data_IF_636414141290
#
_entry.id   IF_636414141290
#
_cell.length_a   1.000
_cell.length_b   1.000
_cell.length_c   1.000
_cell.angle_alpha   90.00
_cell.angle_beta   90.00
_cell.angle_gamma   90.00
#
_symmetry.space_group_name_H-M   'P 1'
#
loop_
_entity.id
_entity.type
_entity.pdbx_description
1 polymer ?
#
# COMPACT_ATOMS: atom_id res chain seq x y z
N UNK A 1 -23.70 -47.68 7.35
CA UNK A 1 -24.39 -46.98 5.55
C UNK A 1 -25.34 -46.66 5.47
N UNK A 2 -25.08 -45.16 5.29
CA UNK A 2 -26.22 -44.14 4.99
C UNK A 2 -25.68 -42.83 4.24
N UNK A 3 -25.30 -43.58 3.09
CA UNK A 3 -24.53 -42.71 1.76
C UNK A 3 -26.01 -42.03 0.89
N UNK A 4 -25.85 -40.87 0.64
CA UNK A 4 -26.29 -39.79 -0.46
C UNK A 4 -27.62 -39.17 0.16
N UNK A 5 -27.16 -38.02 0.88
CA UNK A 5 -27.52 -37.13 0.99
C UNK A 5 -26.66 -36.17 1.22
N UNK A 6 -25.33 -35.31 0.35
CA UNK A 6 -24.76 -34.46 0.60
C UNK A 6 -24.39 -34.09 -0.89
N UNK A 7 -24.74 -32.97 -1.05
CA UNK A 7 -25.47 -32.07 -2.42
C UNK A 7 -23.84 -31.91 -2.89
N UNK A 8 -23.97 -32.50 -4.62
CA UNK A 8 -23.25 -32.13 -5.28
C UNK A 8 -23.18 -30.66 -6.09
N UNK A 9 -23.08 -29.70 -4.66
CA UNK A 9 -22.51 -28.31 -5.47
C UNK A 9 -21.66 -29.05 -7.02
N UNK A 10 -22.19 -28.38 -8.29
CA UNK A 10 -21.82 -28.53 -9.37
C UNK A 10 -19.62 -27.67 -8.95
N UNK A 11 -18.97 -28.50 -9.29
CA UNK A 11 -17.52 -27.99 -9.21
C UNK A 11 -17.65 -27.09 -10.86
N UNK A 12 -17.58 -25.76 -10.24
CA UNK A 12 -17.54 -25.00 -11.49
C UNK A 12 -16.49 -25.35 -12.28
N UNK A 13 -16.44 -25.94 -13.98
CA UNK A 13 -15.96 -25.81 -14.58
C UNK A 13 -15.24 -24.85 -14.95
N UNK A 14 -13.93 -24.81 -15.24
CA UNK A 14 -13.13 -23.56 -15.32
C UNK A 14 -12.91 -23.22 -16.86
N UNK A 15 -13.60 -24.00 -17.63
CA UNK A 15 -13.61 -23.47 -19.33
C UNK A 15 -15.12 -22.44 -19.61
N UNK A 16 -15.99 -22.69 -18.48
CA UNK A 16 -16.89 -21.63 -18.89
C UNK A 16 -16.64 -20.07 -17.83
N UNK A 17 -15.79 -20.07 -17.50
CA UNK A 17 -15.20 -19.03 -17.17
C UNK A 17 -14.30 -18.27 -18.47
N UNK A 18 -15.08 -17.09 -18.76
CA UNK A 18 -14.15 -15.89 -19.55
C UNK A 18 -13.56 -14.89 -18.17
N UNK A 19 -12.34 -14.63 -19.02
CA UNK A 19 -11.42 -13.65 -18.54
C UNK A 19 -11.35 -12.70 -19.61
N UNK A 20 -11.80 -11.64 -18.99
CA UNK A 20 -11.87 -10.68 -20.26
C UNK A 20 -11.61 -8.74 -19.22
N UNK A 21 -11.10 -7.71 -19.44
CA UNK A 21 -11.71 -6.47 -19.40
C UNK A 21 -13.06 -6.09 -18.81
N UNK A 22 -13.43 -5.66 -17.68
CA UNK A 22 -14.85 -4.84 -17.78
C UNK A 22 -14.82 -4.05 -18.58
N UNK A 23 -15.77 -3.84 -18.80
CA UNK A 23 -16.62 -2.64 -19.77
C UNK A 23 -17.68 -1.93 -19.37
N UNK A 24 -18.15 -0.81 -19.79
CA UNK A 24 -18.69 0.17 -19.11
C UNK A 24 -20.44 -0.62 -18.86
N UNK A 25 -20.81 -1.46 -19.93
CA UNK A 25 -22.09 -2.46 -19.66
C UNK A 25 -22.20 -3.39 -18.66
N UNK A 26 -20.68 -3.74 -18.02
CA UNK A 26 -20.47 -4.60 -16.77
C UNK A 26 -21.24 -4.21 -15.48
N UNK A 27 -20.62 -2.56 -15.40
CA UNK A 27 -20.93 -1.59 -14.36
C UNK A 27 -22.22 -1.57 -13.22
N UNK A 28 -23.03 -1.87 -13.68
CA UNK A 28 -24.81 -2.41 -12.64
C UNK A 28 -24.10 -3.43 -11.77
N UNK A 29 -23.54 -5.00 -11.97
CA UNK A 29 -23.63 -6.04 -11.62
C UNK A 29 -21.72 -5.87 -11.31
N UNK A 30 -20.89 -4.71 -11.49
CA UNK A 30 -19.36 -4.98 -11.21
C UNK A 30 -19.39 -4.14 -9.77
N UNK A 31 -20.51 -3.31 -9.60
CA UNK A 31 -20.73 -2.55 -8.43
C UNK A 31 -21.64 -3.32 -7.14
N UNK A 32 -22.38 -4.01 -7.86
CA UNK A 32 -22.57 -5.47 -6.82
C UNK A 32 -21.87 -6.36 -6.38
N UNK A 33 -20.83 -6.74 -6.93
CA UNK A 33 -19.65 -7.18 -6.65
C UNK A 33 -19.06 -6.97 -5.74
N UNK A 34 -18.26 -5.47 -5.84
CA UNK A 34 -17.51 -4.85 -5.02
C UNK A 34 -18.33 -4.45 -3.54
N UNK A 35 -19.94 -3.54 -3.61
CA UNK A 35 -20.58 -3.34 -2.53
C UNK A 35 -20.73 -4.79 -1.64
N UNK A 36 -20.96 -5.73 -2.25
CA UNK A 36 -20.83 -7.08 -0.92
C UNK A 36 -19.35 -7.44 -0.52
N UNK A 37 -18.81 -7.31 -1.73
CA UNK A 37 -17.09 -7.70 -0.96
C UNK A 37 -16.20 -6.52 0.21
N UNK A 38 -17.08 -5.13 -0.04
CA UNK A 38 -16.04 -4.14 1.00
C UNK A 38 -17.15 -3.55 1.73
N UNK A 39 -18.73 -4.05 1.48
CA UNK A 39 -20.41 -3.36 2.73
C UNK A 39 -20.25 -1.90 2.64
N UNK A 40 -20.07 -1.06 1.79
CA UNK A 40 -20.73 0.13 0.83
C UNK A 40 -20.92 -0.04 -0.14
N UNK A 41 -22.57 0.88 -0.02
CA UNK A 41 -22.84 0.69 -1.50
C UNK A 41 -22.59 2.34 -2.48
N UNK A 42 -22.01 3.01 -2.36
CA UNK A 42 -21.55 4.17 -3.00
C UNK A 42 -21.40 3.96 -4.28
N UNK A 43 -22.38 3.68 -5.37
CA UNK A 43 -22.07 3.49 -6.38
C UNK A 43 -21.43 4.28 -7.32
N UNK A 44 -21.18 6.17 -7.17
CA UNK A 44 -20.69 6.92 -7.58
C UNK A 44 -19.46 6.63 -7.27
N UNK A 45 -18.54 5.84 -5.98
CA UNK A 45 -17.11 6.09 -5.23
C UNK A 45 -16.76 5.00 -6.25
N UNK A 46 -17.55 3.48 -6.72
CA UNK A 46 -17.20 2.47 -7.71
C UNK A 46 -16.87 2.95 -9.14
N UNK A 47 -17.79 3.56 -9.85
CA UNK A 47 -17.99 3.82 -10.83
C UNK A 47 -16.55 4.99 -11.04
N UNK A 48 -16.20 6.27 -10.34
CA UNK A 48 -15.24 6.63 -10.64
C UNK A 48 -14.05 5.84 -10.47
N UNK A 49 -13.78 4.99 -9.59
CA UNK A 49 -12.86 4.12 -9.17
C UNK A 49 -12.25 3.27 -10.48
N UNK A 50 -13.64 2.54 -11.45
CA UNK A 50 -13.63 1.87 -12.15
C UNK A 50 -13.45 2.38 -13.86
N UNK A 51 -13.11 3.63 -13.46
CA UNK A 51 -12.95 4.31 -15.26
C UNK A 51 -12.27 5.96 -14.85
N UNK A 52 -12.08 6.16 -13.79
CA UNK A 52 -11.46 7.75 -13.67
C UNK A 52 -9.99 7.92 -12.73
N UNK A 53 -10.24 6.16 -12.14
CA UNK A 53 -8.53 6.28 -11.29
C UNK A 53 -8.02 5.04 -11.92
N UNK A 54 -8.63 4.14 -12.21
CA UNK A 54 -7.59 2.76 -12.77
C UNK A 54 -7.71 2.56 -14.58
N UNK A 55 -6.61 2.02 -14.13
CA UNK A 55 -5.93 2.59 -16.36
C UNK A 55 -7.24 0.97 -16.66
N UNK A 56 -6.94 -0.15 -15.60
CA UNK A 56 -8.10 -1.31 -16.18
C UNK A 56 -8.74 -2.07 -15.28
N UNK A 57 -9.92 -2.86 -15.03
CA UNK A 57 -10.41 -3.83 -14.37
C UNK A 57 -10.86 -4.78 -15.75
N UNK A 58 -9.71 -6.19 -14.58
CA UNK A 58 -10.41 -7.38 -15.19
C UNK A 58 -11.31 -8.39 -14.55
N UNK A 59 -12.06 -8.68 -15.40
CA UNK A 59 -13.41 -9.74 -14.50
C UNK A 59 -13.42 -11.16 -15.05
N UNK A 60 -13.54 -11.97 -13.98
CA UNK A 60 -13.99 -13.59 -13.79
C UNK A 60 -15.17 -13.40 -14.58
N UNK A 61 -15.94 -13.66 -15.48
CA UNK A 61 -17.34 -13.44 -16.13
C UNK A 61 -18.00 -15.29 -15.92
N UNK A 62 -18.94 -15.50 -15.52
CA UNK A 62 -19.90 -16.54 -15.96
C UNK A 62 -21.37 -16.23 -16.24
N UNK A 63 -21.50 -16.59 -17.52
CA UNK A 63 -22.86 -16.08 -18.00
C UNK A 63 -22.50 -14.99 -18.60
N UNK A 64 -22.18 -14.14 -18.97
CA UNK A 64 -21.40 -12.74 -19.03
C UNK A 64 -21.91 -11.79 -17.75
N UNK A 65 -21.92 -12.64 -16.41
CA UNK A 65 -21.95 -11.85 -15.38
C UNK A 65 -20.73 -11.46 -14.65
N UNK A 66 -19.67 -10.90 -14.41
CA UNK A 66 -18.82 -10.68 -13.10
C UNK A 66 -19.01 -11.26 -11.57
N UNK A 67 -17.99 -12.35 -11.42
CA UNK A 67 -18.20 -12.77 -10.35
C UNK A 67 -17.10 -12.55 -8.91
N UNK A 68 -16.02 -12.11 -9.82
CA UNK A 68 -14.69 -11.89 -9.41
C UNK A 68 -13.68 -10.76 -10.86
N UNK A 69 -13.21 -9.85 -9.53
CA UNK A 69 -12.84 -7.95 -10.51
C UNK A 69 -11.85 -8.04 -9.79
N UNK A 70 -10.39 -7.33 -9.95
CA UNK A 70 -9.11 -6.86 -9.51
C UNK A 70 -9.19 -5.30 -11.06
N UNK A 71 -8.70 -4.97 -10.50
CA UNK A 71 -7.91 -3.39 -10.63
C UNK A 71 -6.84 -3.23 -10.53
N UNK A 72 -6.38 -2.67 -11.57
CA UNK A 72 -5.00 -2.07 -11.66
C UNK A 72 -4.93 -0.43 -12.31
N UNK A 73 -3.71 0.08 -11.26
CA UNK A 73 -3.95 1.58 -11.54
C UNK A 73 -2.18 1.61 -11.09
N UNK A 74 -1.80 1.97 -12.24
CA UNK A 74 -0.38 2.48 -12.74
C UNK A 74 0.04 3.78 -11.93
N UNK A 75 1.07 3.14 -11.25
CA UNK A 75 1.95 4.22 -10.50
C UNK A 75 3.50 4.38 -10.90
N UNK A 76 4.21 5.30 -10.30
CA UNK A 76 5.39 6.07 -10.35
C UNK A 76 5.94 5.26 -8.64
N UNK A 77 6.72 4.18 -8.79
CA UNK A 77 7.12 4.03 -7.42
C UNK A 77 8.99 4.48 -7.22
N UNK A 78 8.55 4.37 -6.21
CA UNK A 78 10.19 5.12 -5.32
C UNK A 78 11.70 3.86 -5.10
N UNK A 79 12.29 3.40 -5.72
CA UNK A 79 13.09 2.41 -5.52
C UNK A 79 14.64 3.21 -6.39
N UNK A 80 15.69 2.70 -5.00
CA UNK A 80 17.00 3.18 -4.76
C UNK A 80 17.29 3.86 -5.84
N UNK A 81 16.92 5.57 -5.27
CA UNK A 81 16.81 6.82 -5.67
C UNK A 81 16.52 7.06 -7.38
N UNK A 82 15.70 6.00 -7.85
CA UNK A 82 14.89 6.72 -9.05
C UNK A 82 13.21 6.06 -8.71
N UNK A 83 12.34 6.31 -10.02
CA UNK A 83 11.56 5.65 -10.30
C UNK A 83 11.53 4.86 -11.09
N UNK A 84 10.54 3.64 -10.55
CA UNK A 84 10.06 2.44 -12.03
C UNK A 84 8.55 2.43 -11.32
N UNK A 85 8.36 1.55 -12.29
CA UNK A 85 6.56 1.57 -12.84
C UNK A 85 5.95 0.47 -12.17
N UNK A 86 4.80 1.05 -11.35
CA UNK A 86 3.90 -0.21 -10.49
C UNK A 86 2.76 -0.60 -10.77
N UNK A 87 2.65 -1.10 -11.49
CA UNK A 87 1.07 -1.83 -11.38
C UNK A 87 0.63 -2.27 -9.78
N UNK A 88 -0.50 -1.23 -9.60
CA UNK A 88 -0.88 -1.20 -8.43
C UNK A 88 -2.52 -1.67 -8.62
N UNK A 89 -2.02 -3.03 -7.13
CA UNK A 89 -3.84 -4.13 -7.48
C UNK A 89 -4.62 -3.40 -6.35
N UNK A 90 -6.07 -3.36 -6.63
CA UNK A 90 -6.76 -2.96 -6.00
C UNK A 90 -7.92 -3.26 -6.12
N UNK A 91 -9.27 -3.01 -5.26
CA UNK A 91 -10.36 -3.00 -5.60
C UNK A 91 -10.76 -4.88 -5.85
N UNK A 92 -10.14 -5.82 -5.19
CA UNK A 92 -9.92 -7.22 -5.77
C UNK A 92 -11.52 -7.47 -4.66
N UNK A 93 -12.08 -7.95 -5.38
CA UNK A 93 -13.66 -8.70 -5.20
C UNK A 93 -13.97 -10.20 -5.53
N UNK A 94 -14.97 -10.83 -5.15
CA UNK A 94 -15.36 -11.98 -5.63
C UNK A 94 -16.95 -11.99 -4.82
N UNK A 95 -18.01 -12.40 -5.88
CA UNK A 95 -19.66 -12.85 -5.35
C UNK A 95 -19.28 -13.42 -4.36
N UNK A 96 -19.89 -13.59 -2.89
CA UNK A 96 -20.10 -14.32 -1.99
C UNK A 96 -20.20 -16.12 -2.52
N UNK A 97 -20.99 -16.63 -3.26
CA UNK A 97 -21.08 -17.46 -3.58
C UNK A 97 -20.12 -18.05 -4.87
N UNK A 98 -19.06 -17.63 -5.38
CA UNK A 98 -17.77 -18.08 -6.05
C UNK A 98 -16.70 -17.90 -5.22
N UNK A 99 -16.85 -17.44 -4.36
CA UNK A 99 -15.50 -17.63 -3.04
C UNK A 99 -15.12 -18.99 -2.92
N UNK A 100 -13.73 -18.88 -2.73
CA UNK A 100 -12.92 -19.96 -2.79
C UNK A 100 -12.82 -21.27 -3.81
N UNK A 101 -13.44 -21.03 -5.30
CA UNK A 101 -13.57 -21.61 -6.37
C UNK A 101 -12.16 -20.88 -7.31
N UNK A 102 -11.07 -20.59 -7.09
CA UNK A 102 -10.08 -20.40 -7.85
C UNK A 102 -10.01 -18.54 -8.51
N UNK A 103 -11.86 -17.81 -9.12
CA UNK A 103 -11.79 -16.76 -9.51
C UNK A 103 -10.56 -15.76 -9.37
N UNK A 104 -10.45 -14.83 -8.25
CA UNK A 104 -9.21 -14.39 -7.73
C UNK A 104 -8.02 -14.71 -7.93
N UNK A 105 -7.76 -15.60 -8.20
CA UNK A 105 -6.55 -16.24 -8.36
C UNK A 105 -6.09 -15.93 -10.16
N UNK A 106 -6.88 -16.54 -10.75
CA UNK A 106 -7.21 -16.52 -12.07
C UNK A 106 -7.41 -14.81 -12.51
N UNK A 107 -8.04 -14.08 -11.90
CA UNK A 107 -8.12 -12.85 -12.58
C UNK A 107 -6.52 -11.97 -12.27
N UNK A 108 -6.18 -11.73 -10.90
CA UNK A 108 -4.65 -11.47 -10.34
C UNK A 108 -3.96 -12.24 -11.28
N UNK A 109 -3.52 -13.43 -11.67
CA UNK A 109 -2.92 -13.98 -12.80
C UNK A 109 -2.89 -13.11 -14.00
N UNK A 110 -3.97 -12.82 -14.70
CA UNK A 110 -4.03 -11.98 -15.58
C UNK A 110 -3.66 -10.54 -15.83
N UNK A 111 -3.98 -10.43 -14.49
CA UNK A 111 -3.46 -8.87 -14.41
C UNK A 111 -2.46 -8.69 -14.57
N UNK A 112 -1.72 -9.17 -13.93
CA UNK A 112 0.12 -9.54 -13.94
C UNK A 112 0.63 -10.08 -14.87
N UNK A 113 -0.11 -10.37 -15.81
CA UNK A 113 0.43 -11.05 -17.13
C UNK A 113 0.81 -9.98 -17.91
N UNK A 114 -0.36 -9.15 -17.85
CA UNK A 114 -0.66 -7.82 -18.43
C UNK A 114 0.36 -6.93 -18.42
N UNK A 115 0.24 -6.62 -16.91
CA UNK A 115 1.59 -5.96 -16.59
C UNK A 115 3.32 -6.72 -17.11
N UNK A 116 3.14 -7.56 -16.84
CA UNK A 116 4.78 -8.26 -17.75
C UNK A 116 4.74 -7.74 -19.05
N UNK A 117 4.00 -8.37 -19.99
CA UNK A 117 3.65 -7.66 -21.29
C UNK A 117 3.95 -6.25 -21.58
N UNK A 118 3.31 -5.93 -20.53
CA UNK A 118 3.91 -4.05 -20.42
C UNK A 118 5.05 -3.24 -20.16
N UNK A 119 5.79 -4.64 -19.93
CA UNK A 119 7.42 -4.28 -19.01
C UNK A 119 7.46 -3.32 -17.78
N UNK A 120 6.34 -3.55 -17.04
CA UNK A 120 6.13 -3.38 -15.76
C UNK A 120 6.97 -4.12 -14.95
N UNK A 121 7.86 -3.08 -13.84
CA UNK A 121 8.97 -3.64 -13.03
C UNK A 121 7.97 -4.33 -11.85
N UNK A 122 7.50 -3.50 -10.75
CA UNK A 122 6.87 -4.47 -10.12
C UNK A 122 4.96 -4.20 -9.84
N UNK A 123 4.64 -4.86 -8.66
CA UNK A 123 3.21 -4.68 -8.56
C UNK A 123 3.07 -4.64 -7.32
N UNK A 124 2.17 -3.62 -6.88
CA UNK A 124 1.98 -3.60 -5.20
C UNK A 124 0.94 -3.25 -4.59
N UNK A 125 -0.24 -3.87 -3.29
CA UNK A 125 -1.40 -3.67 -3.10
C UNK A 125 -1.16 -3.68 -1.19
N UNK A 126 -2.31 -3.35 -1.05
CA UNK A 126 -2.74 -3.45 0.41
C UNK A 126 -3.83 -4.90 0.94
N UNK A 127 -2.79 -5.98 1.34
CA UNK A 127 -3.48 -6.95 1.22
C UNK A 127 -4.82 -7.20 2.40
N UNK A 128 -5.80 -7.68 2.39
CA UNK A 128 -6.62 -7.97 3.34
C UNK A 128 -6.17 -9.13 4.08
N UNK A 129 -5.36 -10.07 3.35
CA UNK A 129 -5.12 -11.45 4.35
C UNK A 129 -3.31 -11.34 3.14
N UNK A 130 -2.79 -11.53 4.38
CA UNK A 130 -1.37 -11.41 3.74
C UNK A 130 -0.78 -12.81 3.20
N UNK A 131 -1.48 -14.20 3.87
CA UNK A 131 -1.49 -15.56 3.26
C UNK A 131 -2.01 -16.04 1.98
N UNK A 132 -3.04 -15.15 2.11
CA UNK A 132 -3.11 -15.28 0.28
C UNK A 132 -2.45 -14.79 -1.00
N UNK A 133 -1.76 -13.87 -0.74
CA UNK A 133 -1.48 -13.06 -2.06
C UNK A 133 0.68 -13.48 -1.74
N UNK A 134 0.88 -13.79 -0.76
CA UNK A 134 1.90 -14.83 -0.35
C UNK A 134 2.11 -15.53 -1.39
N UNK A 135 0.98 -16.40 -1.27
CA UNK A 135 0.61 -17.98 -2.25
C UNK A 135 1.01 -17.58 -3.95
N UNK A 136 0.80 -15.70 -4.12
CA UNK A 136 0.99 -15.78 -5.46
C UNK A 136 2.50 -14.78 -5.80
N UNK A 137 3.94 -14.89 -4.57
CA UNK A 137 4.37 -14.47 -4.95
C UNK A 137 4.74 -13.39 -4.68
N UNK A 138 3.78 -12.59 -3.67
CA UNK A 138 3.83 -11.36 -3.23
C UNK A 138 4.48 -11.54 -1.92
N UNK A 139 5.27 -10.47 -1.39
CA UNK A 139 6.04 -10.10 -0.16
C UNK A 139 5.47 -9.08 0.52
N UNK A 140 5.42 -8.76 1.83
CA UNK A 140 5.41 -7.84 2.75
C UNK A 140 6.87 -6.73 2.38
N UNK A 141 6.53 -5.43 1.74
CA UNK A 141 7.99 -4.73 1.61
C UNK A 141 8.10 -3.24 2.16
N UNK A 142 6.99 -2.97 3.06
CA UNK A 142 7.42 -1.87 4.15
C UNK A 142 6.70 -2.26 5.22
N UNK A 143 7.35 -1.57 6.21
CA UNK A 143 6.89 -1.74 8.09
C UNK A 143 6.29 -0.37 8.20
N UNK A 144 5.77 -0.05 8.91
CA UNK A 144 5.15 0.93 9.74
C UNK A 144 5.18 0.90 10.74
N UNK A 145 5.55 1.79 11.73
CA UNK A 145 5.65 1.65 13.12
C UNK A 145 4.21 3.02 13.80
N UNK A 146 3.19 2.27 14.37
CA UNK A 146 2.46 3.20 15.06
C UNK A 146 2.93 3.15 15.94
N UNK A 147 2.97 5.15 16.33
CA UNK A 147 3.27 5.23 18.11
C UNK A 147 1.78 5.76 18.45
N UNK A 148 1.55 5.68 19.87
CA UNK A 148 0.44 6.24 20.55
C UNK A 148 1.34 6.99 21.72
N UNK A 149 0.95 7.81 21.53
CA UNK A 149 1.70 8.63 23.20
C UNK A 149 0.50 9.36 23.97
N UNK A 150 0.70 9.40 25.36
CA UNK A 150 0.17 10.39 26.15
C UNK A 150 0.47 11.95 25.73
N UNK A 151 -0.37 12.91 25.54
CA UNK A 151 0.07 14.11 24.93
C UNK A 151 0.98 14.98 26.39
N UNK A 152 0.68 14.84 27.62
CA UNK A 152 0.73 15.28 28.61
C UNK A 152 2.76 14.99 28.33
N UNK A 153 2.74 14.16 28.21
CA UNK A 153 3.99 13.17 28.21
C UNK A 153 4.93 13.33 27.35
N UNK A 154 4.35 14.19 25.96
CA UNK A 154 5.25 14.35 24.99
C UNK A 154 6.69 15.87 25.31
N UNK A 155 7.47 15.64 25.26
CA UNK A 155 8.64 16.73 25.45
C UNK A 155 8.45 17.49 24.97
N UNK A 156 8.69 19.15 25.41
CA UNK A 156 8.82 20.48 24.95
C UNK A 156 9.86 20.36 24.08
N UNK A 157 10.24 20.32 23.01
CA UNK A 157 11.08 20.28 21.96
C UNK A 157 11.56 21.12 20.50
N UNK A 158 9.85 21.49 20.59
CA UNK A 158 10.21 22.69 19.85
C UNK A 158 9.06 23.97 19.80
N UNK A 159 8.57 24.89 18.71
CA UNK A 159 7.94 25.58 18.35
C UNK A 159 6.82 25.30 17.06
N UNK A 160 5.24 25.12 18.03
CA UNK A 160 4.01 24.97 17.40
C UNK A 160 3.36 26.01 16.65
N UNK A 161 4.29 27.31 17.16
CA UNK A 161 3.21 28.36 15.58
C UNK A 161 3.83 28.02 14.33
N UNK A 162 5.02 27.24 14.22
CA UNK A 162 5.75 26.78 13.03
C UNK A 162 4.70 25.86 11.84
N UNK A 163 3.81 25.68 12.55
CA UNK A 163 3.13 24.88 11.83
C UNK A 163 1.42 25.80 11.54
N UNK A 164 1.01 25.98 10.60
CA UNK A 164 0.23 26.83 9.96
C UNK A 164 -0.83 26.00 9.63
N UNK A 165 -2.40 26.29 10.16
CA UNK A 165 -3.52 25.42 9.17
C UNK A 165 -3.50 26.20 7.92
N UNK A 166 -4.01 25.19 7.19
CA UNK A 166 -4.28 25.62 5.40
C UNK A 166 -5.26 25.21 5.25
N UNK A 167 -5.98 25.50 4.74
CA UNK A 167 -7.45 24.92 3.77
C UNK A 167 -7.05 23.68 2.89
N UNK A 168 -8.22 22.41 2.99
CA UNK A 168 -8.08 21.65 1.75
C UNK A 168 -7.56 21.44 0.88
N UNK A 169 -8.27 22.85 0.23
CA UNK A 169 -8.22 23.32 -1.34
C UNK A 169 -7.02 24.06 -1.77
N UNK A 170 -6.04 24.11 -0.58
CA UNK A 170 -4.72 24.55 -0.66
C UNK A 170 -3.53 23.59 -0.30
N UNK A 171 -4.38 22.62 -0.94
CA UNK A 171 -3.01 21.13 -0.15
C UNK A 171 -1.79 20.95 -1.67
N UNK A 172 -2.29 22.05 -2.38
CA UNK A 172 -1.01 22.34 -3.41
C UNK A 172 0.43 22.70 -2.89
N UNK A 173 0.44 23.51 -1.88
CA UNK A 173 1.22 24.01 -1.22
C UNK A 173 2.17 23.13 -0.68
N UNK A 174 1.71 21.59 0.09
CA UNK A 174 1.91 20.51 0.34
C UNK A 174 3.10 19.80 -0.86
N UNK A 175 2.94 19.17 -1.73
CA UNK A 175 3.69 19.09 -2.73
C UNK A 175 4.95 18.70 -2.96
N UNK A 176 5.44 19.71 -2.79
CA UNK A 176 6.97 19.97 -2.86
C UNK A 176 7.77 19.15 -1.65
N UNK A 177 7.13 19.45 -0.51
CA UNK A 177 7.43 18.83 0.56
C UNK A 177 7.01 17.45 0.60
N UNK A 178 5.97 16.79 0.11
CA UNK A 178 5.55 15.23 -0.24
C UNK A 178 6.30 15.00 -0.69
N UNK A 179 6.59 15.31 -2.47
CA UNK A 179 7.48 14.83 -3.23
C UNK A 179 8.98 14.17 -2.61
N UNK A 180 9.41 15.32 -1.62
CA UNK A 180 11.00 15.41 -1.05
C UNK A 180 10.95 14.30 0.00
N UNK A 181 9.86 14.10 0.55
CA UNK A 181 9.60 13.28 1.93
C UNK A 181 9.39 11.76 1.29
N UNK A 182 8.42 11.71 0.36
CA UNK A 182 8.69 10.50 -0.43
C UNK A 182 9.64 9.64 -0.99
N UNK A 183 10.37 10.27 -1.49
CA UNK A 183 11.46 10.02 -2.63
C UNK A 183 12.99 10.15 -1.53
N UNK A 184 12.68 9.98 0.24
CA UNK A 184 13.74 9.35 1.01
C UNK A 184 13.44 7.62 1.25
N UNK A 185 12.67 7.05 0.82
CA UNK A 185 11.96 5.19 0.78
C UNK A 185 11.76 4.76 -0.17
N UNK A 186 12.44 4.03 -0.20
CA UNK A 186 11.95 3.30 -1.15
C UNK A 186 10.37 2.32 -0.93
N UNK A 187 9.48 1.59 -1.92
CA UNK A 187 8.63 1.81 -1.83
C UNK A 187 7.11 2.77 -1.39
N UNK A 188 7.55 4.27 -1.99
CA UNK A 188 7.17 5.17 -2.06
C UNK A 188 6.22 5.43 -3.25
N UNK A 189 5.09 5.61 -3.15
CA UNK A 189 4.46 6.08 -4.61
C UNK A 189 4.19 7.68 -4.75
N UNK A 190 4.42 7.57 -6.20
CA UNK A 190 3.83 9.35 -6.44
C UNK A 190 2.50 9.47 -6.20
N UNK A 191 2.08 10.46 -5.74
CA UNK A 191 0.55 11.36 -5.55
C UNK A 191 0.45 12.36 -6.22
N UNK A 192 -0.38 12.18 -7.63
CA UNK A 192 -0.54 13.34 -8.58
C UNK A 192 -1.89 14.45 -7.99
N UNK A 193 -2.11 15.50 -8.23
CA UNK A 193 -3.52 16.50 -7.74
C UNK A 193 -4.69 15.71 -7.55
N UNK A 194 -4.78 14.85 -8.54
CA UNK A 194 -6.21 14.10 -8.60
C UNK A 194 -6.65 13.27 -7.39
N UNK A 195 -5.39 12.25 -7.12
CA UNK A 195 -5.51 11.96 -6.00
C UNK A 195 -4.77 12.42 -4.72
N UNK A 196 -4.32 13.88 -4.27
CA UNK A 196 -4.48 14.38 -3.41
C UNK A 196 -6.53 14.97 -2.84
N UNK A 197 -6.39 15.34 -4.06
CA UNK A 197 -8.48 15.62 -4.02
C UNK A 197 -9.57 14.93 -3.81
N UNK A 198 -9.04 13.82 -4.18
CA UNK A 198 -9.61 12.44 -3.74
C UNK A 198 -9.01 11.93 -2.35
N UNK A 199 -8.34 11.86 -2.39
CA UNK A 199 -7.75 11.38 -0.42
C UNK A 199 -8.43 12.29 0.08
N UNK A 200 -8.02 13.78 0.56
CA UNK A 200 -9.26 14.72 0.85
C UNK A 200 -10.72 14.95 1.22
N UNK A 201 -11.14 14.10 -0.12
CA UNK A 201 -12.45 14.60 -0.09
C UNK A 201 -13.05 13.21 0.21
N UNK A 202 -12.24 12.22 1.30
CA UNK A 202 -12.97 11.35 1.60
C UNK A 202 -13.96 11.33 2.48
N UNK A 203 -15.66 11.35 2.47
CA UNK A 203 -16.45 11.60 3.51
C UNK A 203 -16.21 10.62 4.90
N UNK A 204 -16.27 9.64 4.95
CA UNK A 204 -15.44 8.91 6.00
C UNK A 204 -14.50 9.86 7.29
N UNK A 205 -13.88 10.56 6.97
CA UNK A 205 -12.79 11.00 7.41
C UNK A 205 -13.48 12.70 7.77
N UNK A 206 -12.36 13.64 8.57
CA UNK A 206 -12.79 14.81 8.42
C UNK A 206 -11.28 15.64 8.46
N UNK A 207 -10.84 15.73 7.63
CA UNK A 207 -8.93 16.27 7.78
C UNK A 207 -9.23 17.75 7.91
N UNK A 208 -8.15 18.00 9.06
CA UNK A 208 -7.15 19.13 8.94
C UNK A 208 -5.73 19.62 8.37
N UNK A 209 -5.49 20.21 8.09
CA UNK A 209 -3.98 20.58 7.40
C UNK A 209 -3.19 21.49 8.22
N UNK A 210 -1.83 21.13 8.44
CA UNK A 210 -1.32 22.09 9.33
C UNK A 210 0.50 21.92 8.18
N UNK A 211 0.50 23.29 7.40
CA UNK A 211 1.81 23.11 7.03
C UNK A 211 3.22 23.87 7.77
N UNK A 212 4.36 23.63 7.61
CA UNK A 212 5.65 24.09 7.56
C UNK A 212 7.01 23.88 6.52
N UNK A 213 7.74 24.75 7.10
CA UNK A 213 8.31 24.95 5.60
C UNK A 213 9.32 23.98 5.20
N UNK A 214 9.43 22.71 5.88
CA UNK A 214 10.47 21.59 5.71
C UNK A 214 8.99 20.34 6.19
N UNK A 215 8.03 20.53 6.36
CA UNK A 215 7.37 19.52 6.58
C UNK A 215 5.17 19.74 6.75
N UNK A 216 4.59 18.82 6.97
CA UNK A 216 3.22 19.15 7.24
C UNK A 216 2.36 17.65 7.54
N UNK A 217 1.35 18.13 8.15
CA UNK A 217 0.97 17.41 9.02
C UNK A 217 -0.54 17.04 8.71
N UNK A 218 -1.50 15.96 8.32
CA UNK A 218 -3.15 15.84 8.22
C UNK A 218 -3.44 15.15 9.70
N UNK A 219 -4.57 15.52 10.05
CA UNK A 219 -5.28 15.61 11.44
C UNK A 219 -6.36 14.55 10.75
N UNK A 220 -6.86 13.32 11.30
CA UNK A 220 -8.59 13.19 10.85
C UNK A 220 -9.27 13.28 12.48
N UNK A 221 -9.88 14.10 11.95
CA UNK A 221 -11.17 14.49 13.66
C UNK A 221 -11.96 13.79 13.48
N UNK A 222 -12.37 13.19 12.65
CA UNK A 222 -13.81 12.39 12.69
C UNK A 222 -14.03 11.36 14.04
N UNK A 223 -15.08 11.73 14.59
CA UNK A 223 -15.46 10.23 15.51
C UNK A 223 -14.15 9.73 16.95
N UNK A 224 -13.48 10.80 17.12
CA UNK A 224 -12.24 10.33 17.48
C UNK A 224 -12.60 9.28 19.46
N UNK A 225 -12.16 8.09 18.61
CA UNK A 225 -12.38 6.71 19.81
C UNK A 225 -11.20 7.53 21.04
N UNK A 226 -11.75 7.40 21.82
CA UNK A 226 -10.72 7.41 23.37
C UNK A 226 -10.02 8.61 23.18
N UNK A 227 -10.58 9.88 22.69
CA UNK A 227 -9.66 11.25 23.22
C UNK A 227 -8.48 10.64 22.42
N UNK A 228 -8.17 10.52 21.26
CA UNK A 228 -7.06 10.03 20.51
C UNK A 228 -7.33 10.77 19.14
N UNK A 229 -6.25 11.82 19.27
CA UNK A 229 -6.17 12.52 18.30
C UNK A 229 -5.11 11.36 17.22
N UNK A 230 -5.88 11.50 15.80
CA UNK A 230 -5.40 10.82 15.10
C UNK A 230 -4.32 11.76 13.41
N UNK A 231 -3.38 11.87 14.03
CA UNK A 231 -2.45 12.03 12.72
C UNK A 231 -2.25 10.75 11.60
N UNK A 232 -2.77 11.42 10.87
CA UNK A 232 -2.77 10.03 9.71
C UNK A 232 -1.91 10.52 8.86
N UNK A 233 -1.09 11.27 8.27
CA UNK A 233 -0.18 11.72 7.60
C UNK A 233 1.19 12.78 8.28
N UNK A 234 2.32 12.60 8.04
CA UNK A 234 3.25 13.29 9.08
C UNK A 234 4.34 13.21 7.90
N UNK A 235 4.47 13.94 7.47
CA UNK A 235 5.93 14.54 6.34
C UNK A 235 6.59 15.24 6.91
N UNK A 236 7.98 15.14 7.15
CA UNK A 236 8.88 16.17 7.98
C UNK A 236 10.33 15.63 7.24
N UNK A 237 11.15 16.43 7.07
CA UNK A 237 12.37 16.84 6.09
C UNK A 237 13.50 16.95 6.97
N UNK A 238 13.34 17.71 8.15
CA UNK A 238 13.84 17.93 8.83
C UNK A 238 13.22 17.58 10.84
N UNK A 239 14.88 17.37 11.81
CA UNK A 239 14.25 17.24 12.67
C UNK A 239 13.54 18.24 13.40
N UNK A 240 13.85 19.30 13.22
CA UNK A 240 13.04 21.16 13.50
C UNK A 240 11.50 20.81 13.26
N UNK A 241 11.13 20.29 11.52
CA UNK A 241 10.33 20.01 11.15
C UNK A 241 9.20 19.04 12.24
N UNK A 242 9.96 18.06 12.61
CA UNK A 242 9.32 17.02 13.60
C UNK A 242 9.41 17.62 15.08
N UNK A 243 10.24 18.40 15.38
CA UNK A 243 10.58 18.73 17.10
C UNK A 243 8.96 20.08 17.20
N UNK A 244 8.80 20.61 16.31
CA UNK A 244 7.73 21.53 15.80
C UNK A 244 6.57 20.85 16.14
N UNK A 245 6.06 20.26 15.35
CA UNK A 245 5.17 19.19 15.54
C UNK A 245 4.82 18.19 16.45
N UNK A 246 5.84 17.69 16.94
CA UNK A 246 5.71 16.99 18.06
C UNK A 246 4.62 18.56 19.03
N UNK A 247 5.29 19.27 19.68
CA UNK A 247 4.83 20.72 20.42
C UNK A 247 3.73 21.13 19.61
N UNK A 248 3.36 20.85 18.63
CA UNK A 248 1.84 21.16 17.94
C UNK A 248 0.56 20.22 18.53
N UNK A 249 1.10 19.02 18.55
CA UNK A 249 0.40 17.76 19.20
C UNK A 249 0.07 17.74 20.90
N UNK A 250 1.43 18.62 21.63
CA UNK A 250 1.32 18.47 22.93
C UNK A 250 0.49 19.83 22.71
N UNK A 251 0.24 20.81 22.35
CA UNK A 251 -0.97 22.26 22.60
C UNK A 251 -2.22 21.56 22.45
N UNK A 252 -2.70 21.09 21.63
CA UNK A 252 -3.80 20.57 21.52
C UNK A 252 -4.40 19.51 23.07
N UNK A 253 -3.24 18.77 24.08
CA UNK A 253 -3.88 18.27 24.77
C UNK A 253 -4.39 19.12 25.84
N UNK A 254 -4.99 18.48 27.11
CA UNK A 254 -5.99 18.89 28.18
C UNK A 254 -7.38 19.56 27.30
N UNK A 255 -7.55 19.94 26.00
CA UNK A 255 -8.59 20.37 25.14
C UNK A 255 -9.92 18.69 24.90
N UNK A 256 -9.59 18.83 23.95
CA UNK A 256 -10.68 17.63 23.45
C UNK A 256 -9.17 16.04 23.11
N UNK A 257 -8.04 16.07 23.51
CA UNK A 257 -7.33 14.84 23.26
C UNK A 257 -6.72 14.69 24.58
N UNK A 258 -6.69 13.63 24.63
CA UNK A 258 -5.63 13.08 25.88
C UNK A 258 -4.19 12.13 25.70
N UNK A 259 -4.51 11.68 23.75
CA UNK A 259 -3.04 10.72 23.39
C UNK A 259 -3.63 11.36 21.66
N UNK A 260 -2.35 10.84 21.01
CA UNK A 260 -1.88 11.56 20.05
C UNK A 260 -1.50 9.91 19.12
N UNK A 261 -1.86 9.55 18.12
CA UNK A 261 -1.55 8.51 17.33
C UNK A 261 -0.92 8.89 16.12
N UNK A 262 0.21 8.34 15.59
CA UNK A 262 1.03 8.77 14.11
C UNK A 262 1.72 7.88 13.78
N UNK A 263 1.65 7.34 12.65
CA UNK A 263 2.51 6.70 11.75
C UNK A 263 4.04 7.33 11.45
N UNK A 264 5.12 6.35 11.26
CA UNK A 264 6.48 6.79 11.29
C UNK A 264 6.87 5.97 10.29
N UNK A 265 7.95 6.12 9.47
CA UNK A 265 8.84 5.32 8.82
C UNK A 265 9.86 4.62 9.36
N UNK A 266 10.61 5.12 10.58
CA UNK A 266 11.38 4.58 11.90
C UNK A 266 11.49 5.09 12.90
N UNK A 267 11.75 4.55 13.99
CA UNK A 267 11.73 5.00 15.44
C UNK A 267 12.60 5.92 15.89
N UNK A 268 13.72 5.82 15.01
CA UNK A 268 14.99 6.67 15.49
C UNK A 268 14.89 8.43 15.57
N UNK A 269 13.98 8.74 15.05
CA UNK A 269 14.07 10.17 15.78
C UNK A 269 12.96 10.34 16.86
N UNK A 270 12.23 9.64 17.10
CA UNK A 270 11.04 9.65 18.29
C UNK A 270 12.32 9.11 19.41
N UNK A 271 12.89 8.31 19.17
CA UNK A 271 13.86 7.50 20.24
C UNK A 271 14.95 8.43 20.83
N UNK A 272 15.16 9.08 20.08
CA UNK A 272 16.02 10.38 20.59
C UNK A 272 15.37 11.48 21.60
N UNK A 273 14.52 11.64 21.44
CA UNK A 273 13.28 12.46 22.47
C UNK A 273 13.88 11.94 24.20
N UNK A 274 14.13 10.82 23.98
CA UNK A 274 14.69 10.44 25.55
C UNK A 274 13.55 9.22 26.26
N UNK A 275 13.18 8.82 27.17
CA UNK A 275 12.14 8.22 27.90
C UNK A 275 10.94 9.11 28.39
N UNK A 276 9.63 8.78 28.16
CA UNK A 276 8.90 9.54 28.41
C UNK A 276 7.86 8.66 29.30
N UNK A 277 7.04 9.32 30.72
CA UNK A 277 6.44 8.27 31.30
C UNK A 277 4.64 8.81 31.38
N UNK A 278 4.05 8.40 30.67
CA UNK A 278 3.57 6.88 30.65
C UNK A 278 4.60 6.95 29.37
N UNK A 279 5.20 5.43 29.12
CA UNK A 279 5.95 4.94 27.51
C UNK A 279 4.88 5.06 26.52
N UNK A 280 5.34 5.60 25.38
CA UNK A 280 4.63 5.12 24.38
C UNK A 280 4.04 3.97 24.39
N UNK A 281 3.19 3.55 23.38
CA UNK A 281 2.52 2.46 23.15
C UNK A 281 3.33 2.12 21.56
N UNK A 282 3.96 0.85 20.62
CA UNK A 282 4.41 1.24 19.52
C UNK A 282 3.80 -0.11 19.07
N UNK A 283 3.42 0.15 18.00
CA UNK A 283 2.65 -1.04 17.17
C UNK A 283 3.38 -1.37 15.83
N UNK A 284 3.81 -2.35 15.46
CA UNK A 284 4.51 -2.61 14.04
C UNK A 284 3.79 -3.38 13.03
N UNK A 285 3.05 -2.31 11.87
CA UNK A 285 2.04 -2.60 10.91
C UNK A 285 2.96 -3.32 9.72
N UNK A 286 2.90 -4.15 9.26
CA UNK A 286 2.91 -4.81 7.99
C UNK A 286 2.19 -4.13 6.91
N UNK A 287 3.09 -3.69 6.07
CA UNK A 287 2.24 -2.75 4.97
C UNK A 287 1.84 -3.55 3.98
N UNK A 288 2.57 -2.37 2.59
CA UNK A 288 1.82 -3.09 1.38
C UNK A 288 2.55 -4.15 1.00
N UNK A 289 2.18 -4.93 0.64
CA UNK A 289 2.71 -6.15 -0.15
C UNK A 289 3.19 -5.80 -1.68
N UNK A 290 4.38 -6.15 -1.92
CA UNK A 290 4.99 -6.30 -3.49
C UNK A 290 5.52 -7.32 -4.27
N UNK A 291 5.68 -7.22 -5.72
CA UNK A 291 6.45 -8.56 -6.18
C UNK A 291 7.06 -7.92 -7.55
N UNK A 292 7.89 -8.11 -7.33
CA UNK A 292 8.94 -8.06 -9.43
C UNK A 292 7.81 -9.10 -10.43
N UNK A 293 7.66 -7.99 -11.11
CA UNK A 293 6.92 -8.41 -12.61
C UNK A 293 7.31 -9.23 -13.59
N UNK A 294 8.07 -7.84 -14.31
CA UNK A 294 9.14 -8.01 -15.45
C UNK A 294 10.51 -7.51 -14.64
N UNK A 295 11.59 -8.73 -14.79
CA UNK A 295 12.81 -9.20 -14.19
C UNK A 295 13.88 -7.69 -15.01
N UNK A 296 13.63 -8.03 -16.21
CA UNK A 296 14.56 -7.52 -17.26
C UNK A 296 14.02 -6.00 -17.17
N UNK A 297 13.15 -5.14 -16.86
CA UNK A 297 12.71 -3.84 -16.60
C UNK A 297 13.05 -3.90 -15.18
N UNK A 298 12.65 -4.30 -14.45
CA UNK A 298 13.22 -4.12 -13.19
C UNK A 298 15.12 -3.59 -13.41
N UNK A 299 15.54 -4.48 -13.74
CA UNK A 299 17.01 -4.55 -13.32
C UNK A 299 17.60 -3.66 -13.85
N UNK A 300 16.80 -3.25 -15.26
CA UNK A 300 17.19 -2.31 -16.52
C UNK A 300 16.91 -0.80 -15.72
N UNK A 301 15.91 -0.60 -15.02
CA UNK A 301 15.58 0.98 -14.70
C UNK A 301 15.70 1.21 -12.93
N UNK A 302 15.49 -0.13 -12.12
CA UNK A 302 15.92 0.24 -10.36
C UNK A 302 17.66 0.53 -10.41
N UNK A 303 18.64 0.38 -11.34
CA UNK A 303 19.89 1.09 -11.03
C UNK A 303 20.47 -0.17 -10.43
N UNK A 304 20.15 -1.32 -9.98
CA UNK A 304 20.43 -2.75 -9.76
C UNK A 304 21.38 -3.74 -10.50
N UNK A 305 22.29 -4.16 -10.32
CA UNK A 305 22.90 -5.46 -10.62
C UNK A 305 22.37 -6.44 -11.07
N UNK A 306 22.26 -7.01 -12.67
CA UNK A 306 21.42 -8.04 -12.71
C UNK A 306 21.40 -9.19 -11.60
N UNK A 307 20.72 -9.79 -11.14
CA UNK A 307 20.85 -10.93 -10.81
C UNK A 307 20.53 -12.46 -11.77
N UNK A 308 21.48 -12.90 -11.13
CA UNK A 308 22.37 -14.42 -12.05
C UNK A 308 21.17 -15.73 -12.01
N UNK A 309 20.76 -15.54 -10.72
CA UNK A 309 19.61 -16.78 -10.47
C UNK A 309 18.20 -16.48 -10.94
N UNK A 310 17.78 -17.56 -11.58
CA UNK A 310 16.34 -17.42 -12.12
C UNK A 310 15.25 -17.40 -10.95
N UNK A 311 14.57 -16.66 -10.82
CA UNK A 311 12.92 -16.10 -10.31
C UNK A 311 11.97 -18.20 -10.36
N UNK A 312 11.76 -18.32 -8.85
CA UNK A 312 11.19 -19.24 -8.74
C UNK A 312 9.61 -18.65 -8.21
N UNK A 313 8.60 -18.37 -9.60
CA UNK A 313 7.76 -17.26 -9.59
C UNK A 313 6.31 -18.48 -9.18
N UNK A 314 5.27 -18.26 -8.02
CA UNK A 314 4.19 -19.99 -8.42
C UNK A 314 3.15 -19.30 -9.42
N UNK A 315 3.45 -18.02 -9.82
CA UNK A 315 2.42 -17.54 -11.14
C UNK A 315 2.87 -18.06 -12.64
N UNK A 316 4.13 -18.23 -12.71
CA UNK A 316 4.86 -18.29 -13.99
C UNK A 316 5.15 -17.10 -14.74
N UNK A 317 4.88 -16.03 -13.79
CA UNK A 317 4.70 -14.69 -15.02
C UNK A 317 6.23 -14.53 -14.67
N UNK A 318 7.05 -14.00 -13.61
CA UNK A 318 8.25 -13.31 -13.88
C UNK A 318 9.26 -14.26 -13.93
N UNK A 319 9.67 -15.91 -13.99
CA UNK A 319 10.12 -16.30 -13.82
C UNK A 319 9.33 -18.17 -13.73
N UNK A 320 10.11 -18.85 -14.17
CA UNK A 320 9.60 -20.63 -14.11
C UNK A 320 10.48 -21.29 -13.64
N UNK A 321 11.32 -21.11 -12.91
CA UNK A 321 12.48 -21.81 -12.07
C UNK A 321 11.93 -22.97 -11.18
N UNK A 322 11.84 -24.18 -11.45
CA UNK A 322 12.00 -25.33 -10.26
C UNK A 322 12.57 -25.44 -9.29
N UNK A 323 14.09 -24.54 -8.99
CA UNK A 323 14.91 -24.68 -8.29
C UNK A 323 14.47 -24.34 -6.48
N UNK A 324 14.72 -24.89 -5.33
CA UNK A 324 14.30 -24.69 -4.43
C UNK A 324 14.77 -23.90 -3.58
N UNK A 325 15.87 -24.04 -4.66
CA UNK A 325 16.66 -22.53 -3.74
C UNK A 325 16.22 -21.21 -4.37
N UNK A 326 16.09 -21.29 -5.60
CA UNK A 326 15.30 -20.15 -6.00
C UNK A 326 14.91 -19.16 -5.54
N UNK A 327 14.83 -17.30 -5.41
CA UNK A 327 14.06 -16.79 -4.80
C UNK A 327 12.75 -16.52 -5.62
N UNK A 328 11.69 -16.54 -4.24
CA UNK A 328 10.50 -16.09 -5.15
C UNK A 328 10.06 -14.04 -5.57
N UNK A 329 9.40 -14.04 -6.35
CA UNK A 329 9.63 -12.36 -6.60
C UNK A 329 9.23 -11.27 -5.82
N UNK A 330 8.44 -11.55 -4.83
CA UNK A 330 8.14 -10.97 -3.58
C UNK A 330 9.56 -10.66 -2.76
N UNK A 331 10.26 -12.04 -2.64
CA UNK A 331 11.59 -12.26 -2.02
C UNK A 331 13.03 -11.43 -2.45
N UNK A 332 12.51 -11.49 -3.62
CA UNK A 332 14.07 -11.09 -4.06
C UNK A 332 14.11 -9.62 -3.55
N UNK A 333 13.00 -9.23 -3.73
CA UNK A 333 12.03 -7.32 -3.48
C UNK A 333 12.16 -6.98 -2.39
N UNK A 334 11.93 -8.39 -1.10
CA UNK A 334 12.59 -7.62 0.26
C UNK A 334 13.97 -7.80 0.49
N UNK A 335 15.18 -8.59 -0.39
CA UNK A 335 16.32 -8.69 -0.10
C UNK A 335 16.90 -7.18 -0.29
N UNK A 336 16.29 -7.11 -2.28
CA UNK A 336 16.95 -5.82 -2.46
C UNK A 336 16.54 -3.97 -1.87
N UNK A 337 15.18 -4.23 -0.87
CA UNK A 337 15.05 -3.45 -0.12
C UNK A 337 16.06 -3.34 1.44
N UNK A 338 16.34 -4.12 1.51
CA UNK A 338 17.11 -4.70 2.56
C UNK A 338 16.21 -4.74 3.83
N UNK A 339 15.00 -5.22 3.63
CA UNK A 339 13.76 -5.46 4.58
C UNK A 339 14.24 -7.24 5.18
N UNK A 340 14.57 -7.69 4.90
CA UNK A 340 15.41 -9.10 5.28
C UNK A 340 16.73 -9.24 4.81
N UNK A 341 17.32 -10.23 5.41
CA UNK A 341 18.68 -10.39 5.09
C UNK A 341 18.54 -11.81 5.24
N UNK A 342 18.47 -13.09 4.14
CA UNK A 342 18.88 -14.17 4.23
C UNK A 342 20.29 -14.55 4.82
N UNK A 343 20.67 -14.76 5.82
CA UNK A 343 21.78 -15.52 6.11
C UNK A 343 22.36 -16.65 4.82
N UNK A 344 23.26 -17.11 4.51
CA UNK A 344 23.85 -17.70 3.40
C UNK A 344 23.93 -17.47 2.04
N UNK A 345 22.63 -16.65 1.82
CA UNK A 345 23.05 -16.80 0.19
C UNK A 345 24.23 -15.31 -0.07
N UNK A 346 25.18 -15.68 -0.50
CA UNK A 346 26.33 -14.95 -0.91
C UNK A 346 26.35 -14.35 -1.97
N UNK A 347 25.02 -14.83 -3.36
CA UNK A 347 24.66 -14.72 -4.55
C UNK A 347 23.79 -12.88 -3.91
N UNK A 348 23.37 -12.60 -3.27
CA UNK A 348 22.64 -11.88 -2.59
C UNK A 348 23.39 -10.61 -1.86
N UNK A 349 24.63 -10.47 -2.14
CA UNK A 349 25.61 -9.69 -1.56
C UNK A 349 25.55 -8.99 -2.32
N UNK A 350 25.66 -8.95 -3.62
CA UNK A 350 25.75 -7.56 -4.69
C UNK A 350 24.57 -6.85 -4.32
N UNK A 351 23.06 -7.29 -4.03
CA UNK A 351 21.61 -6.59 -4.61
C UNK A 351 21.92 -5.70 -2.86
N UNK A 352 22.15 -6.61 -1.76
CA UNK A 352 22.18 -5.43 -0.35
C UNK A 352 23.38 -4.14 -0.52
N UNK A 353 24.44 -4.23 -1.44
CA UNK A 353 25.14 -3.16 -1.43
C UNK A 353 24.73 -2.02 -2.15
N UNK A 354 24.07 -2.62 -3.64
CA UNK A 354 23.32 -1.38 -4.87
C UNK A 354 21.95 -1.08 -4.52
N UNK A 355 21.31 -1.31 -3.48
CA UNK A 355 19.76 -0.54 -3.19
C UNK A 355 19.56 0.27 -2.54
N UNK A 356 20.58 0.90 -2.05
CA UNK A 356 20.97 2.24 -0.97
C UNK A 356 20.13 1.83 0.83
N UNK A 357 20.78 2.56 1.18
CA UNK A 357 20.39 2.78 2.82
C UNK A 357 19.18 2.96 3.04
N UNK A 358 18.42 3.38 2.09
CA UNK A 358 16.47 4.15 2.49
C UNK A 358 15.54 2.86 3.05
N UNK A 359 15.29 3.21 3.79
CA UNK A 359 14.23 2.43 4.54
C UNK A 359 12.90 2.21 3.84
N UNK A 360 12.34 1.12 3.51
CA UNK A 360 10.66 1.08 2.78
C UNK A 360 9.93 1.48 3.43
N UNK A 361 9.05 2.11 3.37
CA UNK A 361 8.01 2.73 3.61
C UNK A 361 6.79 3.60 2.35
N UNK A 362 5.48 3.54 2.53
CA UNK A 362 4.65 4.19 1.84
C UNK A 362 3.63 4.23 2.72
N UNK A 363 2.73 5.76 2.40
CA UNK A 363 1.77 6.05 3.00
C UNK A 363 0.95 5.92 2.15
N UNK A 364 0.91 5.70 1.15
CA UNK A 364 -0.18 5.65 0.14
C UNK A 364 -1.16 4.08 0.05
N UNK A 365 -2.23 4.65 0.44
CA UNK A 365 -3.34 3.49 0.56
C UNK A 365 -4.61 3.76 -0.86
N UNK A 366 -4.63 2.81 -1.40
CA UNK A 366 -5.70 3.16 -2.51
C UNK A 366 -6.90 2.58 -2.34
#
# INVERSE_FOLDING_TARGET
MTQRTADKVARLNMNDVVIRSLEKRDMPRAIEVWSTAFGFTDVNRWHNFAFEVSDYVVGAFIDDCPQALATVIMFDMHFNDRWIQCGGIAGVACTPPMRRRGLVKTVLKECLTRLHKEKVEVSALWPFSFPFYEKMGYSITDIQYEVTQQIASIPEVGDSSAYKAVSLNEFAHLLPVHERWTSMFNMSLTRNASRWERQLARPERQFVLFQHQDGYMIWNLKNPKDRTLEVVEWAFLTEKAFHDGLSLIKNCGQLAFDKAKWVMPGLEPFLQLGVSFPPAKIEIRHGMMSRIVNEDAFFKNSGLESFAQPINDPLNISGSSTDSEALGPGELLQIATGLTQKPGQENAAPLYRSAGKAQAFSIEQY
#
